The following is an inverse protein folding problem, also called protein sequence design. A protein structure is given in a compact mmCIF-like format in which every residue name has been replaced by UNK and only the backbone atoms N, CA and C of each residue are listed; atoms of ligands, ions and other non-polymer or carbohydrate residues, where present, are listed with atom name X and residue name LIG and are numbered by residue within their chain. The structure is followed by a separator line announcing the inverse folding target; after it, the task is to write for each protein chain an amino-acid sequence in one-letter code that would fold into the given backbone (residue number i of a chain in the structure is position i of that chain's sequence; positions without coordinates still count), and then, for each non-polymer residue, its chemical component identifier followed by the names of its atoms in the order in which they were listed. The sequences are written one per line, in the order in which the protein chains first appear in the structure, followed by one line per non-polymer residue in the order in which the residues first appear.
data_IF_428779433004
#
_entry.id   IF_428779433004
#
_cell.length_a   1.000
_cell.length_b   1.000
_cell.length_c   1.000
_cell.angle_alpha   90.00
_cell.angle_beta   90.00
_cell.angle_gamma   90.00
#
_symmetry.space_group_name_H-M   'P 1'
#
loop_
_entity.id
_entity.type
_entity.pdbx_description
1 polymer ?
#
# COMPACT_ATOMS: atom_id res chain seq x y z
N UNK A 1 29.62 17.09 -7.49
CA UNK A 1 28.95 16.10 -7.76
C UNK A 1 29.63 15.21 -6.62
N UNK A 2 28.29 14.84 -5.97
CA UNK A 2 28.29 13.68 -4.61
C UNK A 2 26.84 13.52 -4.58
N UNK A 3 26.51 11.96 -5.87
CA UNK A 3 25.04 11.66 -5.47
C UNK A 3 24.59 11.20 -4.51
N UNK A 4 23.74 12.22 -4.00
CA UNK A 4 22.55 12.22 -3.10
C UNK A 4 22.40 10.73 -3.61
N UNK A 5 22.25 9.64 -3.02
CA UNK A 5 21.42 8.23 -2.73
C UNK A 5 20.06 8.62 -1.71
N UNK A 6 19.48 9.45 -1.85
CA UNK A 6 18.49 9.29 -1.19
C UNK A 6 18.23 8.37 -0.30
N UNK A 7 18.27 7.89 0.64
CA UNK A 7 18.58 6.30 1.23
C UNK A 7 17.31 6.69 2.74
N UNK A 8 16.34 5.66 1.69
CA UNK A 8 14.63 5.48 2.77
C UNK A 8 15.40 5.21 4.25
N UNK A 9 14.87 5.34 4.74
CA UNK A 9 14.75 5.48 5.97
C UNK A 9 14.67 4.09 6.72
N UNK A 10 15.50 3.59 7.22
CA UNK A 10 15.37 2.09 8.02
C UNK A 10 14.09 1.71 8.43
N UNK A 11 13.75 2.97 8.94
CA UNK A 11 12.24 2.83 9.62
C UNK A 11 11.29 2.63 8.44
N UNK A 12 11.45 3.12 7.39
CA UNK A 12 10.52 2.92 6.36
C UNK A 12 10.75 1.42 5.64
N UNK A 13 11.67 1.56 5.58
CA UNK A 13 11.91 0.18 4.82
C UNK A 13 11.36 -0.88 5.72
N UNK A 14 11.52 -0.95 7.69
CA UNK A 14 10.72 -2.16 7.92
C UNK A 14 9.28 -1.99 7.97
N UNK A 15 8.85 -0.90 7.46
CA UNK A 15 7.20 -0.71 7.29
C UNK A 15 7.42 -1.27 6.14
N UNK A 16 7.93 -0.96 5.16
CA UNK A 16 7.22 -1.47 3.92
C UNK A 16 7.27 -3.05 3.22
N UNK A 17 8.50 -3.78 4.25
CA UNK A 17 8.73 -5.01 4.65
C UNK A 17 7.25 -5.65 5.20
N UNK A 18 7.22 -4.95 6.23
CA UNK A 18 6.03 -5.21 6.68
C UNK A 18 4.74 -5.13 6.75
N UNK A 19 4.50 -4.29 5.38
CA UNK A 19 3.18 -4.00 4.76
C UNK A 19 3.23 -5.55 3.57
N UNK A 20 4.43 -5.76 3.12
CA UNK A 20 4.68 -7.12 1.84
C UNK A 20 4.64 -8.39 1.95
N UNK A 21 4.82 -8.86 3.43
CA UNK A 21 4.70 -9.35 4.09
C UNK A 21 2.84 -10.00 4.80
N UNK A 22 1.95 -8.80 5.22
CA UNK A 22 0.81 -9.15 4.87
C UNK A 22 -0.02 -9.52 3.49
N UNK A 23 0.55 -8.76 2.34
CA UNK A 23 0.29 -9.24 1.27
C UNK A 23 0.85 -10.86 1.11
N UNK A 24 1.58 -10.98 1.09
CA UNK A 24 2.40 -12.37 0.68
C UNK A 24 1.77 -13.48 1.63
N UNK A 25 1.45 -13.17 2.87
CA UNK A 25 0.35 -13.99 3.70
C UNK A 25 -1.31 -14.34 3.73
N UNK A 26 -1.92 -13.25 2.90
CA UNK A 26 -2.97 -13.10 2.76
C UNK A 26 -3.67 -13.36 1.18
N UNK A 27 -2.46 -12.39 0.62
CA UNK A 27 -3.34 -12.66 -0.95
C UNK A 27 -3.10 -13.88 -1.30
N UNK A 28 -4.14 -14.14 -2.41
CA UNK A 28 -4.14 -15.41 -3.25
C UNK A 28 -4.44 -14.48 -4.74
N UNK A 29 -3.32 -15.60 -5.82
CA UNK A 29 -3.86 -15.08 -7.22
C UNK A 29 -5.15 -15.08 -7.58
N UNK A 30 -5.42 -16.28 -7.25
CA UNK A 30 -6.86 -16.45 -7.67
C UNK A 30 -8.12 -15.91 -7.35
N UNK A 31 -8.03 -15.97 -5.50
CA UNK A 31 -9.54 -15.98 -4.56
C UNK A 31 -9.06 -14.23 -4.32
N UNK A 32 -7.89 -13.98 -4.41
CA UNK A 32 -7.34 -12.43 -4.12
C UNK A 32 -7.29 -12.21 -2.64
N UNK A 33 -7.78 -11.22 -1.83
CA UNK A 33 -8.15 -10.75 -0.64
C UNK A 33 -9.21 -11.33 0.42
N UNK A 34 -8.83 -12.42 1.46
CA UNK A 34 -9.97 -13.08 1.81
C UNK A 34 -11.14 -12.66 2.95
N UNK A 35 -10.88 -11.29 2.88
CA UNK A 35 -11.90 -10.58 3.23
C UNK A 35 -11.72 -8.96 2.85
N UNK A 36 -12.88 -8.13 2.84
CA UNK A 36 -12.71 -6.97 2.60
C UNK A 36 -12.09 -6.15 3.62
N UNK A 37 -11.65 -6.48 4.96
CA UNK A 37 -11.20 -5.90 6.20
C UNK A 37 -10.00 -5.80 6.02
N UNK A 38 -8.81 -7.21 5.87
CA UNK A 38 -7.64 -6.92 4.80
C UNK A 38 -7.37 -6.80 4.30
N UNK A 39 -8.29 -6.10 2.92
CA UNK A 39 -7.48 -5.73 1.87
C UNK A 39 -8.37 -4.24 2.13
N UNK A 40 -9.01 -3.48 2.80
CA UNK A 40 -9.14 -2.17 3.71
C UNK A 40 -7.51 -1.63 4.26
N UNK A 41 -7.23 -2.87 5.02
CA UNK A 41 -5.98 -2.33 6.00
C UNK A 41 -5.02 -2.53 5.19
N UNK A 42 -4.99 -3.29 3.96
CA UNK A 42 -3.65 -3.31 3.32
C UNK A 42 -3.35 -1.78 2.25
N UNK A 43 -4.93 -1.18 1.76
CA UNK A 43 -5.11 0.23 1.33
C UNK A 43 -4.29 1.35 2.22
N UNK A 44 -4.80 0.93 3.30
CA UNK A 44 -4.78 2.13 3.76
C UNK A 44 -3.22 2.13 4.53
N UNK A 45 -2.26 1.23 4.91
CA UNK A 45 -1.26 1.15 5.48
C UNK A 45 -0.50 1.72 4.11
N UNK A 46 -0.22 0.97 3.16
CA UNK A 46 0.03 1.39 1.52
C UNK A 46 0.35 3.14 1.73
N UNK A 47 -1.20 3.75 1.48
CA UNK A 47 -1.39 5.52 1.43
C UNK A 47 -0.31 6.24 2.68
N UNK A 48 -0.68 5.43 4.13
CA UNK A 48 0.10 5.92 4.98
C UNK A 48 1.71 6.18 4.96
N UNK A 49 2.50 4.65 4.64
CA UNK A 49 3.33 4.61 3.96
C UNK A 49 4.28 5.66 2.97
N UNK A 50 3.37 5.84 1.99
CA UNK A 50 3.53 6.89 0.69
C UNK A 50 3.39 8.03 1.01
N UNK A 51 2.79 8.09 2.39
CA UNK A 51 2.60 9.74 2.65
C UNK A 51 4.38 10.44 2.95
N UNK A 52 4.23 9.00 4.42
CA UNK A 52 5.85 9.28 4.88
C UNK A 52 7.34 9.42 3.90
N UNK A 53 6.89 8.37 2.90
CA UNK A 53 8.23 8.09 2.09
C UNK A 53 8.04 10.01 0.94
N UNK A 54 7.25 10.01 0.79
CA UNK A 54 6.76 11.34 -0.64
C UNK A 54 7.06 12.56 0.73
N UNK A 55 6.66 12.36 2.23
CA UNK A 55 7.49 13.69 3.26
C UNK A 55 9.32 13.44 3.36
N UNK A 56 9.73 12.41 3.28
CA UNK A 56 10.94 12.19 3.41
C UNK A 56 11.86 12.60 1.82
N UNK A 57 11.09 11.74 1.17
CA UNK A 57 12.24 12.42 -0.23
C UNK A 57 11.82 13.81 -0.56
N UNK A 58 10.89 14.66 -0.23
CA UNK A 58 10.54 16.16 -0.28
C UNK A 58 10.36 16.34 -1.88
N UNK A 59 10.28 16.91 -2.59
CA UNK A 59 9.70 17.88 -3.71
C UNK A 59 10.60 17.79 -4.79
N UNK A 60 12.14 16.80 -4.65
CA UNK A 60 12.56 16.36 -5.83
C UNK A 60 12.28 15.54 -6.26
N UNK A 61 11.59 14.35 -5.92
CA UNK A 61 11.41 12.69 -6.05
C UNK A 61 9.81 12.73 -6.55
N UNK A 62 9.49 12.19 -7.34
CA UNK A 62 8.07 11.76 -7.62
C UNK A 62 8.22 10.06 -6.99
N UNK A 63 6.67 10.02 -5.76
CA UNK A 63 6.50 9.19 -5.57
C UNK A 63 4.80 8.95 -6.03
N UNK A 64 4.85 7.60 -6.64
CA UNK A 64 3.90 7.41 -7.07
C UNK A 64 2.80 6.02 -5.93
N UNK A 65 1.78 5.84 -6.22
CA UNK A 65 1.25 4.93 -5.07
C UNK A 65 0.05 4.40 -6.02
N UNK A 66 0.21 2.75 -6.06
CA UNK A 66 -1.10 2.10 -7.22
C UNK A 66 -1.69 0.91 -6.55
N UNK A 67 -3.03 0.42 -6.06
CA UNK A 67 -3.11 -0.27 -5.68
C UNK A 67 -4.28 -1.15 -6.46
N UNK A 68 -3.26 -1.93 -6.68
CA UNK A 68 -4.12 -2.94 -8.01
C UNK A 68 -4.67 -4.49 -7.68
N UNK A 69 -4.63 -4.80 -6.35
CA UNK A 69 -4.83 -6.11 -5.43
C UNK A 69 -6.66 -6.00 -5.04
N UNK A 70 -7.66 -5.45 -5.72
CA UNK A 70 -9.13 -5.46 -5.40
C UNK A 70 -9.56 -6.56 -5.45
N UNK A 71 -9.14 -7.99 -5.60
CA UNK A 71 -9.86 -9.21 -5.79
C UNK A 71 -10.54 -9.27 -4.29
N UNK A 72 -11.80 -9.98 -4.31
CA UNK A 72 -11.93 -9.83 -2.56
C UNK A 72 -13.05 -11.21 -2.32
N UNK A 73 -12.56 -12.23 -1.98
CA UNK A 73 -13.16 -13.43 -2.61
C UNK A 73 -13.35 -14.07 -3.84
N UNK A 74 -12.71 -13.87 -4.42
CA UNK A 74 -13.29 -14.22 -5.97
C UNK A 74 -14.06 -13.02 -6.70
N UNK A 75 -13.85 -11.95 -6.36
CA UNK A 75 -14.72 -10.50 -6.67
C UNK A 75 -14.19 -9.54 -6.92
N UNK A 76 -13.94 -8.78 -7.90
CA UNK A 76 -13.35 -7.19 -8.06
C UNK A 76 -14.09 -6.44 -7.41
N UNK A 77 -13.50 -5.58 -6.50
CA UNK A 77 -13.78 -4.96 -5.67
C UNK A 77 -13.74 -2.87 -6.26
N UNK A 78 -14.68 -2.07 -5.88
CA UNK A 78 -14.09 -0.65 -6.17
C UNK A 78 -12.89 -0.37 -5.15
N UNK A 79 -12.31 0.45 -5.62
CA UNK A 79 -11.47 1.02 -4.54
C UNK A 79 -12.14 1.74 -3.77
N UNK A 80 -13.16 2.69 -3.91
CA UNK A 80 -14.35 3.01 -3.28
C UNK A 80 -15.25 2.41 -1.89
N UNK A 81 -15.26 1.10 -2.26
CA UNK A 81 -15.61 0.03 -1.15
C UNK A 81 -14.70 -0.45 -0.52
N UNK A 82 -13.23 -0.81 -0.79
CA UNK A 82 -11.66 -0.74 -0.34
C UNK A 82 -11.57 0.27 0.79
N UNK A 83 -11.58 1.46 -0.04
CA UNK A 83 -11.43 2.68 0.89
C UNK A 83 -12.32 2.78 2.26
N UNK A 84 -13.37 2.31 2.42
CA UNK A 84 -14.35 2.35 2.96
C UNK A 84 -15.44 3.39 3.19
N UNK A 85 -15.42 4.02 2.00
CA UNK A 85 -16.54 5.56 1.65
C UNK A 85 -17.47 5.03 1.50
N UNK A 86 -18.41 4.89 2.65
CA UNK A 86 -19.46 4.84 2.65
C UNK A 86 -20.63 5.80 2.04
N UNK A 87 -20.98 5.69 0.61
CA UNK A 87 -22.21 6.55 -0.07
C UNK A 87 -22.88 7.30 1.07
N UNK A 88 -22.82 8.18 1.20
CA UNK A 88 -23.71 9.48 1.89
C UNK A 88 -25.12 9.34 1.47
#
# INVERSE_FOLDING_TARGET
MLERTEIIPDSIQKQLRAWADVFDENYDEEDGWPNLQICHNQYVEGLRIYAELRQHLGAQATVSYEFWETNVQGQERSLEEIAGSKAI
#
